data_IF_345756781348
#
_entry.id   IF_345756781348
#
_cell.length_a   1.000
_cell.length_b   1.000
_cell.length_c   1.000
_cell.angle_alpha   90.00
_cell.angle_beta   90.00
_cell.angle_gamma   90.00
#
_symmetry.space_group_name_H-M   'P 1'
#
loop_
_entity.id
_entity.type
_entity.pdbx_description
1 polymer ?
#
# COMPACT_ATOMS: atom_id res chain seq x y z
N UNK A 1 -6.77 -32.05 5.11
CA UNK A 1 -6.26 -31.11 4.18
C UNK A 1 -6.73 -30.07 4.44
N UNK A 2 -5.67 -28.77 5.43
CA UNK A 2 -5.88 -27.78 6.08
C UNK A 2 -5.54 -26.50 4.69
N UNK A 3 -6.66 -26.40 4.19
CA UNK A 3 -6.73 -25.15 3.43
C UNK A 3 -6.38 -23.95 4.04
N UNK A 4 -5.09 -23.75 3.14
CA UNK A 4 -4.45 -22.61 3.95
C UNK A 4 -5.02 -21.03 3.82
N UNK A 5 -5.81 -20.69 5.38
CA UNK A 5 -6.57 -19.72 4.90
C UNK A 5 -5.59 -18.72 4.04
N UNK A 6 -5.46 -17.93 3.36
CA UNK A 6 -5.03 -16.68 2.53
C UNK A 6 -4.94 -15.39 3.51
N UNK A 7 -3.93 -15.01 4.00
CA UNK A 7 -3.96 -13.77 5.10
C UNK A 7 -4.89 -12.32 4.27
N UNK A 8 -5.58 -12.48 5.62
CA UNK A 8 -6.42 -10.80 5.09
C UNK A 8 -5.22 -10.02 5.50
N UNK A 9 -5.91 -8.48 5.42
CA UNK A 9 -5.03 -6.95 5.44
C UNK A 9 -6.08 -6.28 5.14
N UNK A 10 -5.90 -4.98 5.97
CA UNK A 10 -6.46 -3.84 6.09
C UNK A 10 -6.42 -2.97 4.96
N UNK A 11 -7.12 -1.94 4.02
CA UNK A 11 -6.69 -1.15 3.51
C UNK A 11 -6.36 0.35 3.96
N UNK A 12 -4.92 0.91 4.23
CA UNK A 12 -5.03 2.20 5.16
C UNK A 12 -5.64 3.31 4.91
N UNK A 13 -6.39 3.16 3.64
CA UNK A 13 -7.44 4.43 3.00
C UNK A 13 -8.64 4.27 3.45
N UNK A 14 -9.12 2.91 3.17
CA UNK A 14 -10.84 2.59 3.31
C UNK A 14 -11.52 2.07 4.66
N UNK A 15 -9.86 1.49 5.37
CA UNK A 15 -9.91 0.58 6.08
C UNK A 15 -10.71 -1.14 6.25
N UNK A 16 -11.33 -1.26 4.84
CA UNK A 16 -11.51 -2.21 4.49
C UNK A 16 -10.76 -3.48 4.37
N UNK A 17 -11.25 -4.98 4.86
CA UNK A 17 -10.36 -5.99 5.43
C UNK A 17 -10.64 -7.22 3.87
N UNK A 18 -9.69 -7.16 3.48
CA UNK A 18 -9.78 -7.88 1.86
C UNK A 18 -8.58 -9.07 2.05
N UNK A 19 -8.19 -9.82 0.94
CA UNK A 19 -7.14 -10.52 0.99
C UNK A 19 -5.87 -10.23 0.37
N UNK A 20 -4.83 -10.55 1.11
CA UNK A 20 -3.83 -9.60 0.39
C UNK A 20 -3.48 -9.88 -1.11
N UNK A 21 -4.09 -10.59 -2.10
CA UNK A 21 -3.54 -10.77 -3.04
C UNK A 21 -4.75 -9.49 -3.58
N UNK A 22 -5.51 -9.33 -3.49
CA UNK A 22 -6.51 -8.22 -3.69
C UNK A 22 -5.86 -6.56 -3.41
N UNK A 23 -5.02 -6.79 -2.67
CA UNK A 23 -4.37 -5.33 -2.08
C UNK A 23 -2.22 -5.49 -2.39
N UNK A 24 -2.35 -4.21 -2.64
CA UNK A 24 -0.55 -3.95 -3.58
C UNK A 24 -0.46 -3.43 -1.77
N UNK A 25 1.14 -4.21 -1.26
CA UNK A 25 1.95 -3.93 -0.36
C UNK A 25 2.30 -2.60 -0.57
N UNK A 26 2.90 -1.53 0.32
CA UNK A 26 3.41 -0.18 -0.08
C UNK A 26 4.33 -0.43 1.02
N UNK A 27 5.99 -0.12 0.50
CA UNK A 27 6.40 0.52 1.53
C UNK A 27 7.13 1.62 1.61
N UNK A 28 7.58 2.35 2.70
CA UNK A 28 8.14 3.60 3.07
C UNK A 28 9.78 3.17 2.83
N UNK A 29 10.52 3.66 2.16
CA UNK A 29 12.13 3.70 1.54
C UNK A 29 12.57 5.36 1.75
N UNK A 30 13.37 5.42 2.72
CA UNK A 30 13.74 7.06 2.90
C UNK A 30 12.61 7.57 2.75
N UNK A 31 12.02 8.50 2.21
CA UNK A 31 11.41 9.54 2.33
C UNK A 31 10.31 9.06 0.87
N UNK A 32 10.37 7.91 -0.02
CA UNK A 32 9.46 7.28 -0.70
C UNK A 32 8.25 6.38 -0.55
N UNK A 33 7.27 6.23 -1.21
CA UNK A 33 6.60 5.39 -1.03
C UNK A 33 6.73 4.68 -2.26
N UNK A 34 7.58 2.99 -2.27
CA UNK A 34 7.12 2.17 -2.90
C UNK A 34 6.10 0.95 -3.21
N UNK A 35 6.15 0.45 -4.13
CA UNK A 35 5.19 -0.85 -4.36
C UNK A 35 5.93 -1.86 -3.99
N UNK A 36 5.46 -2.79 -3.13
CA UNK A 36 6.68 -4.09 -2.76
C UNK A 36 5.56 -5.03 -3.19
N UNK A 37 5.75 -5.46 -4.97
CA UNK A 37 4.97 -6.24 -5.76
C UNK A 37 5.54 -7.84 -5.34
N UNK A 38 6.69 -8.30 -5.21
CA UNK A 38 6.98 -9.70 -4.64
C UNK A 38 7.19 -9.18 -2.84
N UNK A 39 6.78 -8.80 -2.40
CA UNK A 39 6.58 -9.06 -0.66
C UNK A 39 8.21 -8.91 0.03
N UNK A 40 8.96 -8.23 -0.52
CA UNK A 40 10.46 -8.86 -0.77
C UNK A 40 11.19 -7.55 0.13
N UNK A 41 10.26 -6.10 0.04
CA UNK A 41 10.96 -4.81 0.37
C UNK A 41 10.95 -4.49 2.05
N UNK A 42 12.15 -4.51 2.64
CA UNK A 42 12.40 -4.45 4.08
C UNK A 42 11.58 -3.02 4.34
N UNK A 43 11.71 -2.99 5.80
CA UNK A 43 10.61 -2.12 6.83
C UNK A 43 9.70 -2.21 6.92
N UNK A 44 8.72 -1.14 7.39
CA UNK A 44 7.33 -1.21 7.53
C UNK A 44 6.72 -1.65 6.28
N UNK A 45 5.47 -2.36 6.04
CA UNK A 45 4.78 -2.21 5.47
C UNK A 45 3.44 -2.09 5.39
N UNK A 46 2.40 -1.45 4.64
CA UNK A 46 0.91 -0.68 4.47
C UNK A 46 0.70 -1.15 3.12
N UNK A 47 -0.86 -1.60 3.40
CA UNK A 47 -1.75 -2.42 2.27
C UNK A 47 -2.58 -1.55 1.98
N UNK A 48 -2.80 -1.58 0.47
CA UNK A 48 -3.55 -0.29 -0.24
C UNK A 48 -4.64 -0.65 -1.34
N UNK A 49 -5.61 -1.05 -1.69
CA UNK A 49 -6.34 -1.04 -2.80
C UNK A 49 -5.98 -0.65 -3.74
N UNK A 50 -5.83 -0.88 -4.94
CA UNK A 50 -5.39 0.19 -6.46
C UNK A 50 -6.43 1.67 -6.37
N UNK A 51 -7.71 1.21 -6.17
CA UNK A 51 -8.63 2.07 -6.20
C UNK A 51 -8.43 3.32 -5.20
N UNK A 52 -7.78 2.97 -3.84
CA UNK A 52 -7.69 3.90 -2.70
C UNK A 52 -6.62 4.86 -2.76
N UNK A 53 -5.92 4.89 -3.99
CA UNK A 53 -4.88 5.78 -3.87
C UNK A 53 -5.12 7.35 -3.51
N UNK A 54 -6.45 7.69 -4.01
CA UNK A 54 -6.13 9.48 -3.89
C UNK A 54 -6.98 9.46 -2.93
N UNK A 55 -7.67 8.54 -2.43
CA UNK A 55 -7.98 8.75 -0.81
C UNK A 55 -7.02 8.41 -0.02
N UNK A 56 -6.11 7.69 -0.11
CA UNK A 56 -4.76 7.76 0.45
C UNK A 56 -3.90 9.20 0.59
N UNK A 57 -3.96 9.92 -0.49
CA UNK A 57 -3.57 11.11 -0.77
C UNK A 57 -4.40 12.29 0.41
N UNK A 58 -5.14 12.08 0.05
CA UNK A 58 -6.21 13.04 0.55
C UNK A 58 -6.57 13.11 2.07
N UNK A 59 -6.88 11.97 2.33
CA UNK A 59 -6.44 11.35 4.21
C UNK A 59 -5.42 11.38 4.74
N UNK A 60 -3.77 11.50 4.02
CA UNK A 60 -2.67 12.05 4.82
C UNK A 60 -2.40 10.02 5.76
N UNK A 61 -3.01 8.65 4.77
CA UNK A 61 -3.09 7.65 4.91
C UNK A 61 -1.83 6.81 5.15
N UNK A 62 -0.59 7.55 4.37
CA UNK A 62 0.32 7.10 3.84
C UNK A 62 1.50 7.45 5.52
N UNK A 63 1.48 8.77 5.79
CA UNK A 63 2.02 9.54 6.80
C UNK A 63 1.71 8.74 8.00
N UNK A 64 0.14 8.55 8.19
CA UNK A 64 -0.16 7.82 9.33
C UNK A 64 0.14 6.19 9.35
N UNK A 65 0.36 5.79 8.47
CA UNK A 65 0.91 3.98 8.36
C UNK A 65 2.03 3.61 8.80
N UNK A 66 3.06 4.95 8.39
CA UNK A 66 4.48 4.72 8.34
C UNK A 66 5.23 5.75 9.16
N UNK A 67 4.42 6.49 10.02
CA UNK A 67 4.54 7.24 11.19
C UNK A 67 5.66 8.08 10.75
N UNK A 68 5.79 8.70 10.00
CA UNK A 68 6.98 9.48 9.17
C UNK A 68 6.46 11.05 9.28
N UNK A 69 7.17 12.04 9.34
CA UNK A 69 6.98 13.32 9.39
C UNK A 69 8.29 13.86 8.34
N UNK A 70 7.63 15.09 7.50
CA UNK A 70 8.13 15.38 6.48
C UNK A 70 7.40 15.62 5.25
N UNK A 71 8.08 15.57 3.89
CA UNK A 71 7.49 15.43 2.70
C UNK A 71 7.51 13.88 2.40
N UNK A 72 6.38 13.13 1.68
CA UNK A 72 7.04 12.12 1.63
C UNK A 72 6.25 11.90 -0.21
N UNK A 73 7.20 11.17 -0.95
CA UNK A 73 6.70 11.08 -2.25
C UNK A 73 6.03 9.49 -2.66
N UNK A 74 5.21 10.15 -3.44
CA UNK A 74 4.35 8.85 -3.30
C UNK A 74 4.39 8.74 -5.36
N UNK A 75 4.73 9.21 -6.19
CA UNK A 75 4.79 9.26 -7.59
C UNK A 75 4.92 7.97 -7.99
N UNK A 76 5.45 6.82 -7.33
CA UNK A 76 6.53 5.54 -8.28
C UNK A 76 4.85 4.63 -7.89
N UNK A 77 3.99 5.20 -6.45
CA UNK A 77 2.62 4.00 -6.57
C UNK A 77 1.50 4.80 -7.63
N UNK A 78 1.73 6.60 -7.61
CA UNK A 78 0.60 6.43 -9.10
C UNK A 78 0.95 6.42 -10.20
N UNK A 79 2.37 6.10 -10.93
CA UNK A 79 2.91 5.62 -12.02
C UNK A 79 2.59 3.95 -12.23
N UNK A 80 3.02 3.22 -10.97
CA UNK A 80 2.51 1.72 -11.02
C UNK A 80 1.14 1.32 -11.48
N UNK A 81 -0.20 2.56 -10.64
CA UNK A 81 -1.00 2.44 -10.96
C UNK A 81 -1.84 2.58 -12.31
N UNK A 82 -1.40 3.98 -12.81
CA UNK A 82 -1.28 4.03 -14.59
C UNK A 82 -1.01 2.95 -15.26
N UNK A 83 0.04 2.04 -15.02
CA UNK A 83 0.26 1.44 -15.80
C UNK A 83 -0.56 -0.21 -15.17
N UNK A 84 -1.21 -0.49 -14.59
CA UNK A 84 -2.29 -0.91 -14.41
C UNK A 84 -3.67 -1.08 -15.25
N UNK A 85 -3.81 0.06 -15.56
CA UNK A 85 -4.89 0.64 -16.42
C UNK A 85 -5.14 0.01 -17.49
N UNK A 86 -3.89 -0.32 -18.39
CA UNK A 86 -3.76 -0.60 -20.06
C UNK A 86 -3.60 -2.01 -20.08
#
# INVERSE_FOLDING_TARGET
MFSKKIPQRSCIACRDVENWTDLIRTVLVNNVIKVDQFHKLPGRGAWLHTSCYEIAIERKAFYRAFNFEGQLNTQEVSDYLKGLSN
#
